data_IF_197039373275
#
_entry.id   IF_197039373275
#
_cell.length_a   1.000
_cell.length_b   1.000
_cell.length_c   1.000
_cell.angle_alpha   90.00
_cell.angle_beta   90.00
_cell.angle_gamma   90.00
#
_symmetry.space_group_name_H-M   'P 1'
#
loop_
_entity.id
_entity.type
_entity.pdbx_description
1 polymer ?
#
# COMPACT_ATOMS: atom_id res chain seq x y z
N UNK A 1 -30.02 -2.93 10.76
CA UNK A 1 -29.09 -1.56 10.34
C UNK A 1 -27.36 -2.60 9.80
N UNK A 2 -27.39 -2.68 8.85
CA UNK A 2 -26.32 -3.14 8.35
C UNK A 2 -25.70 -2.62 6.91
N UNK A 3 -26.52 -1.48 6.81
CA UNK A 3 -25.94 -0.33 5.68
C UNK A 3 -24.81 0.44 5.68
N UNK A 4 -24.33 0.74 6.91
CA UNK A 4 -23.41 1.83 7.10
C UNK A 4 -21.84 1.51 7.05
N UNK A 5 -21.80 0.34 6.14
CA UNK A 5 -20.50 -0.19 5.83
C UNK A 5 -19.47 -0.16 4.29
N UNK A 6 -20.37 0.05 3.20
CA UNK A 6 -20.24 0.22 2.27
C UNK A 6 -19.51 0.90 1.17
N UNK A 7 -20.00 2.13 1.33
CA UNK A 7 -19.40 3.38 0.10
C UNK A 7 -17.73 3.27 0.92
N UNK A 8 -17.50 3.82 1.64
CA UNK A 8 -16.01 4.01 2.11
C UNK A 8 -14.90 3.02 2.23
N UNK A 9 -15.61 1.74 1.92
CA UNK A 9 -15.24 0.49 2.05
C UNK A 9 -15.25 0.27 0.30
N UNK A 10 -15.78 0.98 -0.45
CA UNK A 10 -15.86 0.23 -1.75
C UNK A 10 -14.64 1.13 -2.20
N UNK A 11 -14.50 2.76 -1.92
CA UNK A 11 -13.33 3.12 -2.25
C UNK A 11 -12.22 2.88 -1.89
N UNK A 12 -11.85 2.22 -0.57
CA UNK A 12 -10.53 1.58 0.17
C UNK A 12 -10.41 0.26 -0.85
N UNK A 13 -11.86 -0.22 -1.18
CA UNK A 13 -11.45 -1.54 -1.54
C UNK A 13 -11.55 -1.03 -3.27
N UNK A 14 -11.64 -0.43 -3.57
CA UNK A 14 -11.26 0.02 -4.87
C UNK A 14 -9.61 0.34 -5.41
N UNK A 15 -8.95 1.13 -4.10
CA UNK A 15 -7.84 1.38 -4.28
C UNK A 15 -7.19 0.38 -3.61
N UNK A 16 -7.75 -0.13 -3.09
CA UNK A 16 -6.61 -1.67 -2.52
C UNK A 16 -6.83 -2.89 -3.41
N UNK A 17 -8.03 -2.54 -4.21
CA UNK A 17 -8.04 -3.76 -5.46
C UNK A 17 -7.22 -3.26 -6.27
N UNK A 18 -6.90 -1.93 -6.77
CA UNK A 18 -6.08 -1.00 -7.40
C UNK A 18 -4.62 -1.79 -7.22
N UNK A 19 -4.77 -1.85 -6.21
CA UNK A 19 -2.96 -2.77 -5.23
C UNK A 19 -3.64 -3.59 -5.40
N UNK A 20 -4.11 -4.51 -5.12
CA UNK A 20 -4.22 -6.13 -5.33
C UNK A 20 -4.23 -6.43 -6.95
N UNK A 21 -4.83 -6.07 -8.12
CA UNK A 21 -5.07 -6.29 -8.79
C UNK A 21 -3.79 -6.13 -9.64
N UNK A 22 -2.77 -5.60 -8.93
CA UNK A 22 -1.05 -5.49 -9.69
C UNK A 22 -0.39 -7.44 -9.41
N UNK A 23 -0.93 -7.93 -8.54
CA UNK A 23 -0.01 -9.12 -7.93
C UNK A 23 -0.38 -10.51 -9.31
N UNK A 24 -0.93 -9.85 -10.48
CA UNK A 24 -1.22 -11.25 -11.78
C UNK A 24 -0.21 -10.32 -12.87
N UNK A 25 0.58 -9.75 -12.36
CA UNK A 25 1.54 -9.52 -13.94
C UNK A 25 3.13 -10.07 -14.30
N UNK A 26 3.42 -11.12 -14.27
CA UNK A 26 4.76 -11.69 -15.15
C UNK A 26 5.92 -10.77 -15.62
N UNK A 27 7.17 -11.09 -15.46
CA UNK A 27 7.87 -10.56 -16.09
C UNK A 27 8.47 -10.12 -17.60
N UNK A 28 9.20 -9.46 -17.90
CA UNK A 28 10.47 -9.58 -19.17
C UNK A 28 11.15 -8.72 -19.64
N UNK A 29 12.81 -8.79 -19.67
CA UNK A 29 13.48 -8.10 -19.14
C UNK A 29 14.06 -7.05 -20.12
N UNK A 30 14.54 -5.58 -19.97
CA UNK A 30 15.21 -4.41 -20.20
C UNK A 30 15.86 -3.75 -19.31
N UNK A 31 17.29 -3.00 -19.62
CA UNK A 31 17.49 -1.94 -18.97
C UNK A 31 17.39 -0.90 -19.40
N UNK A 32 16.88 0.23 -18.76
CA UNK A 32 17.02 1.76 -18.40
C UNK A 32 16.76 2.43 -16.95
N UNK A 33 17.48 3.14 -16.66
CA UNK A 33 17.43 4.07 -15.42
C UNK A 33 16.58 5.25 -15.10
N UNK A 34 16.13 5.28 -14.25
CA UNK A 34 15.20 5.74 -13.18
C UNK A 34 15.30 7.14 -13.10
N UNK A 35 14.97 8.01 -13.22
CA UNK A 35 14.45 9.62 -12.85
C UNK A 35 13.73 9.45 -11.43
N UNK A 36 14.46 10.40 -10.34
CA UNK A 36 13.72 10.63 -9.19
C UNK A 36 12.26 11.16 -9.19
N UNK A 37 10.88 10.46 -8.35
CA UNK A 37 9.69 10.89 -8.45
C UNK A 37 9.64 11.57 -7.05
N UNK A 38 8.66 12.66 -6.60
CA UNK A 38 8.33 13.31 -5.87
C UNK A 38 8.22 12.09 -4.67
N UNK A 39 7.97 12.69 -3.56
CA UNK A 39 8.01 11.93 -2.11
C UNK A 39 6.90 12.02 -1.69
N UNK A 40 5.75 11.08 -2.12
CA UNK A 40 4.55 10.37 -2.39
C UNK A 40 3.93 10.49 -0.88
N UNK A 41 3.20 11.23 -0.59
CA UNK A 41 2.44 11.35 0.83
C UNK A 41 3.13 11.86 1.81
N UNK A 42 4.19 12.43 1.51
CA UNK A 42 5.09 13.20 2.72
C UNK A 42 4.22 14.92 2.87
N UNK A 43 3.61 15.38 2.02
CA UNK A 43 2.71 16.89 2.09
C UNK A 43 1.29 16.63 3.12
N UNK A 44 1.04 15.42 2.43
CA UNK A 44 -0.47 15.33 3.12
C UNK A 44 -0.38 15.27 4.85
N UNK A 45 0.53 13.94 4.94
CA UNK A 45 1.03 13.92 6.29
C UNK A 45 1.00 14.76 7.54
N UNK A 46 1.09 16.46 7.13
CA UNK A 46 1.43 17.27 7.60
C UNK A 46 -0.07 17.95 7.78
N UNK A 47 -0.92 17.11 7.45
CA UNK A 47 -2.33 17.84 7.65
C UNK A 47 -2.99 16.15 8.19
N UNK A 48 -2.76 15.25 8.77
CA UNK A 48 -3.18 14.24 9.26
C UNK A 48 -3.14 14.33 11.00
N UNK A 49 -4.26 14.10 12.15
CA UNK A 49 -4.16 13.92 12.98
C UNK A 49 -2.53 13.03 13.29
N UNK A 50 -1.83 13.35 14.73
CA UNK A 50 -0.48 12.49 15.03
C UNK A 50 -1.30 11.06 15.11
N UNK A 51 -2.08 10.90 15.89
CA UNK A 51 -2.98 9.41 16.73
C UNK A 51 -3.69 8.39 15.37
N UNK A 52 -3.32 9.27 14.09
CA UNK A 52 -3.76 8.24 13.27
C UNK A 52 -3.44 6.52 12.97
N UNK A 53 -4.61 5.96 12.70
CA UNK A 53 -4.49 4.41 12.88
C UNK A 53 -3.63 3.90 11.41
N UNK A 54 -4.07 4.34 10.96
CA UNK A 54 -3.26 4.44 9.11
C UNK A 54 -3.34 5.53 8.48
N UNK A 55 -2.36 5.28 7.32
CA UNK A 55 -2.40 6.77 6.40
C UNK A 55 -1.83 5.86 4.82
N UNK A 56 -2.51 6.02 3.93
CA UNK A 56 -2.03 5.58 2.63
C UNK A 56 -1.73 6.44 1.29
N UNK A 57 -0.82 6.43 0.95
CA UNK A 57 -0.51 7.43 0.03
C UNK A 57 -0.38 6.37 -1.34
N UNK A 58 -1.18 7.19 -2.70
CA UNK A 58 -1.28 6.14 -4.10
C UNK A 58 -0.99 7.42 -5.26
N UNK A 59 -0.34 6.98 -5.88
CA UNK A 59 0.17 7.59 -7.56
C UNK A 59 -1.48 7.41 -8.40
N UNK A 60 -2.01 8.58 -8.30
CA UNK A 60 -3.32 8.24 -9.07
C UNK A 60 -2.81 8.71 -10.95
N UNK A 61 -1.95 9.47 -10.90
CA UNK A 61 -1.49 9.88 -12.49
C UNK A 61 -0.80 8.43 -13.07
N UNK A 62 -1.86 7.88 -13.83
CA UNK A 62 -1.80 7.11 -14.67
C UNK A 62 -0.43 7.16 -15.82
N UNK A 63 -0.28 8.47 -15.95
CA UNK A 63 1.11 9.12 -16.93
C UNK A 63 2.33 8.63 -16.13
N UNK A 64 2.60 8.76 -15.11
CA UNK A 64 3.35 8.62 -14.35
C UNK A 64 4.78 7.73 -14.81
N UNK A 65 6.04 7.77 -14.62
CA UNK A 65 7.03 6.51 -14.94
C UNK A 65 6.64 5.99 -14.01
N UNK A 66 5.80 5.79 -12.49
CA UNK A 66 5.75 4.13 -12.38
C UNK A 66 4.92 3.30 -13.19
N UNK A 67 3.49 4.21 -13.26
CA UNK A 67 2.25 3.51 -13.98
C UNK A 67 2.76 3.47 -15.39
N UNK A 68 3.33 3.87 -16.36
CA UNK A 68 3.93 3.60 -17.35
C UNK A 68 4.96 1.97 -17.25
N UNK A 69 5.74 1.70 -16.51
CA UNK A 69 6.28 0.43 -16.41
C UNK A 69 5.37 -0.57 -16.20
N UNK A 70 4.30 0.00 -15.29
CA UNK A 70 2.84 -1.22 -14.75
C UNK A 70 2.53 -1.33 -16.31
N UNK A 71 2.36 -0.66 -17.06
CA UNK A 71 1.54 -0.79 -18.46
C UNK A 71 2.77 -1.64 -19.60
N UNK A 72 3.81 -1.09 -19.66
CA UNK A 72 4.61 -2.34 -20.08
C UNK A 72 4.80 -3.41 -19.49
N UNK A 73 5.23 -3.54 -18.12
CA UNK A 73 5.02 -4.76 -18.10
C UNK A 73 3.44 -6.05 -18.14
N UNK A 74 2.62 -5.31 -17.88
CA UNK A 74 1.16 -5.66 -18.48
C UNK A 74 0.65 -6.07 -19.70
N UNK A 75 0.88 -4.82 -20.76
CA UNK A 75 0.48 -5.19 -22.39
C UNK A 75 0.61 -6.79 -22.93
N UNK A 76 1.39 -7.54 -22.48
CA UNK A 76 1.55 -8.71 -22.71
C UNK A 76 0.58 -9.75 -22.21
N UNK A 77 0.32 -9.82 -21.03
CA UNK A 77 -1.09 -10.30 -20.57
C UNK A 77 -2.61 -10.32 -21.05
N UNK A 78 -2.66 -11.74 -21.73
CA UNK A 78 -4.34 -11.80 -22.48
C UNK A 78 -4.90 -11.50 -21.01
N UNK A 79 -5.27 -11.60 -20.22
CA UNK A 79 -5.89 -11.04 -19.24
C UNK A 79 -6.26 -9.44 -18.67
N UNK A 80 -5.22 -8.81 -19.43
CA UNK A 80 -5.45 -7.31 -19.00
C UNK A 80 -6.75 -6.74 -19.66
N UNK A 81 -6.76 -7.47 -20.75
CA UNK A 81 -7.78 -6.25 -21.75
C UNK A 81 -9.29 -6.52 -20.90
N UNK A 82 -9.42 -7.77 -20.28
CA UNK A 82 -10.26 -8.38 -19.95
C UNK A 82 -10.45 -7.67 -18.67
N UNK A 83 -9.32 -7.18 -17.70
CA UNK A 83 -9.46 -6.52 -16.41
C UNK A 83 -10.12 -5.29 -16.81
N UNK A 84 -9.24 -4.51 -17.73
CA UNK A 84 -9.29 -3.23 -17.95
C UNK A 84 -10.93 -3.00 -18.40
N UNK A 85 -11.72 -4.04 -19.28
CA UNK A 85 -12.95 -3.90 -19.39
C UNK A 85 -13.99 -4.08 -18.63
N UNK A 86 -14.16 -4.87 -17.68
CA UNK A 86 -14.58 -5.36 -16.12
C UNK A 86 -14.39 -3.84 -15.24
N UNK A 87 -13.21 -3.39 -15.35
CA UNK A 87 -13.02 -1.81 -14.38
C UNK A 87 -14.25 -0.89 -15.40
N UNK A 88 -14.05 -1.00 -16.50
CA UNK A 88 -14.84 0.29 -17.22
C UNK A 88 -16.35 0.15 -17.04
N UNK A 89 -16.47 -1.08 -17.55
CA UNK A 89 -17.74 -1.72 -17.24
C UNK A 89 -18.17 -0.91 -15.67
N UNK A 90 -17.63 -1.65 -14.99
CA UNK A 90 -18.02 -1.21 -13.03
C UNK A 90 -18.16 0.40 -12.96
N UNK A 91 -17.02 1.07 -13.54
CA UNK A 91 -17.29 2.96 -13.53
C UNK A 91 -18.59 3.43 -14.57
N UNK A 92 -18.99 2.86 -15.76
CA UNK A 92 -20.19 3.02 -16.26
C UNK A 92 -21.00 2.86 -15.47
N UNK A 93 -21.41 1.33 -14.71
CA UNK A 93 -22.53 1.23 -14.25
C UNK A 93 -23.01 1.88 -13.15
N UNK A 94 -21.84 3.06 -12.89
CA UNK A 94 -22.33 4.32 -11.73
C UNK A 94 -21.77 5.63 -12.79
N UNK A 95 -21.99 5.36 -13.73
CA UNK A 95 -21.84 7.25 -14.93
C UNK A 95 -20.59 7.68 -14.67
N UNK A 96 -19.70 6.92 -14.32
CA UNK A 96 -18.25 7.18 -14.03
C UNK A 96 -17.46 6.75 -15.52
N UNK A 97 -16.59 7.74 -15.57
CA UNK A 97 -15.17 7.73 -16.62
C UNK A 97 -14.11 7.62 -15.84
N UNK A 98 -13.07 7.08 -16.42
CA UNK A 98 -11.89 7.41 -15.42
C UNK A 98 -11.13 8.63 -15.85
N UNK A 99 -11.41 8.72 -17.11
CA UNK A 99 -10.53 10.14 -17.68
C UNK A 99 -11.33 11.65 -17.63
N UNK A 100 -12.60 11.12 -17.63
CA UNK A 100 -13.21 12.04 -17.52
C UNK A 100 -14.20 12.96 -15.98
N UNK A 101 -14.04 11.76 -15.09
CA UNK A 101 -14.62 12.51 -13.90
C UNK A 101 -13.72 11.95 -12.76
N UNK A 102 -12.61 10.57 -13.20
CA UNK A 102 -12.04 9.92 -11.67
C UNK A 102 -10.39 11.21 -11.59
N UNK A 103 -9.95 10.47 -12.72
CA UNK A 103 -8.91 11.45 -13.07
C UNK A 103 -8.33 12.77 -12.74
N UNK A 104 -9.17 13.56 -13.33
CA UNK A 104 -9.49 15.19 -12.56
C UNK A 104 -10.00 15.28 -11.29
N UNK A 105 -10.68 14.35 -10.87
CA UNK A 105 -11.48 14.75 -9.52
C UNK A 105 -10.39 14.30 -8.52
N UNK A 106 -9.68 13.15 -9.08
CA UNK A 106 -8.03 12.72 -7.68
C UNK A 106 -6.98 13.68 -7.94
N UNK A 107 -6.51 14.12 -9.35
CA UNK A 107 -5.30 14.44 -9.58
C UNK A 107 -4.32 13.80 -9.95
N UNK A 108 -2.73 14.00 -9.43
CA UNK A 108 -1.68 13.18 -9.32
C UNK A 108 -1.52 12.28 -8.38
N UNK A 109 -1.86 12.34 -7.34
CA UNK A 109 -2.26 12.20 -5.83
C UNK A 109 -2.85 12.07 -4.92
N UNK A 110 -3.33 10.80 -3.89
CA UNK A 110 -4.66 10.78 -3.55
C UNK A 110 -4.05 9.92 -1.96
N UNK A 111 -4.35 10.73 -0.71
CA UNK A 111 -3.97 10.12 0.47
C UNK A 111 -5.44 9.58 1.13
N UNK A 112 -5.06 9.07 2.11
CA UNK A 112 -6.27 8.66 2.62
C UNK A 112 -5.60 8.46 4.48
N UNK A 113 -6.12 9.19 5.49
CA UNK A 113 -6.16 8.75 6.78
C UNK A 113 -7.26 8.09 7.09
N UNK A 114 -6.57 7.43 8.32
CA UNK A 114 -7.77 6.63 9.19
C UNK A 114 -7.50 6.57 10.16
N UNK A 115 -8.30 7.16 11.17
CA UNK A 115 -8.78 7.92 12.37
C UNK A 115 -9.53 7.22 13.51
N UNK A 116 -8.88 6.64 14.57
CA UNK A 116 -10.11 5.86 15.50
C UNK A 116 -9.70 4.38 15.30
N UNK A 117 -10.30 3.28 15.43
CA UNK A 117 -9.68 2.03 15.18
C UNK A 117 -11.36 1.30 15.66
N UNK A 118 -11.25 0.35 14.96
CA UNK A 118 -12.31 -0.77 15.30
C UNK A 118 -13.35 -0.45 14.81
N UNK A 119 -14.66 -0.37 15.14
CA UNK A 119 -16.18 0.20 14.65
C UNK A 119 -16.24 1.62 14.47
N UNK A 120 -15.57 2.62 15.26
CA UNK A 120 -15.48 3.57 15.10
C UNK A 120 -14.39 4.29 14.43
N UNK A 121 -13.96 3.74 13.08
CA UNK A 121 -12.74 4.07 12.40
C UNK A 121 -13.39 5.16 11.49
N UNK A 122 -13.28 6.26 11.52
CA UNK A 122 -13.34 7.91 10.69
C UNK A 122 -12.20 8.03 9.49
N UNK A 123 -12.58 8.12 8.16
CA UNK A 123 -12.17 8.02 6.86
C UNK A 123 -11.82 9.71 6.60
N UNK A 124 -10.66 9.95 5.97
CA UNK A 124 -10.38 11.17 5.66
C UNK A 124 -9.55 11.12 4.75
N UNK A 125 -10.27 11.86 3.34
CA UNK A 125 -9.02 11.72 2.14
C UNK A 125 -8.80 12.97 1.58
N UNK A 126 -7.57 12.90 1.37
CA UNK A 126 -6.80 14.09 0.47
C UNK A 126 -6.62 14.15 -0.78
N UNK A 127 -6.98 14.99 -1.51
CA UNK A 127 -6.36 15.40 -2.96
C UNK A 127 -5.76 16.73 -3.44
N UNK A 128 -5.43 16.66 -4.57
CA UNK A 128 -5.30 17.83 -5.07
C UNK A 128 -5.99 17.82 -6.56
N UNK A 129 -7.22 17.82 -6.71
CA UNK A 129 -8.13 17.89 -8.00
C UNK A 129 -7.66 18.84 -8.91
N UNK A 130 -7.48 18.57 -10.41
CA UNK A 130 -7.00 19.64 -11.86
C UNK A 130 -8.79 19.98 -11.65
N UNK A 131 -9.76 19.41 -11.44
CA UNK A 131 -10.67 19.52 -11.18
C UNK A 131 -11.46 19.96 -9.95
N UNK A 132 -11.95 20.74 -9.11
CA UNK A 132 -12.53 20.48 -7.52
C UNK A 132 -13.88 19.71 -7.63
N UNK A 133 -14.90 20.61 -8.78
CA UNK A 133 -15.99 20.42 -8.83
C UNK A 133 -16.30 19.10 -9.05
N UNK A 134 -15.41 18.52 -10.04
CA UNK A 134 -15.53 17.19 -10.50
C UNK A 134 -15.32 16.06 -8.48
N UNK A 135 -14.02 16.37 -7.85
CA UNK A 135 -14.14 15.89 -6.45
C UNK A 135 -15.54 15.94 -5.72
N UNK A 136 -15.77 17.09 -5.94
CA UNK A 136 -17.16 17.23 -4.87
C UNK A 136 -18.11 16.52 -5.52
N UNK A 137 -18.47 16.36 -6.93
CA UNK A 137 -19.65 15.01 -7.76
C UNK A 137 -18.73 13.58 -7.50
N UNK A 138 -18.26 13.29 -7.23
CA UNK A 138 -17.31 12.04 -6.80
C UNK A 138 -17.53 12.10 -5.59
N UNK A 139 -17.35 12.61 -4.52
CA UNK A 139 -17.85 12.47 -3.34
C UNK A 139 -18.95 12.26 -3.05
N UNK A 140 -20.49 13.41 -3.38
CA UNK A 140 -21.61 12.76 -3.68
C UNK A 140 -22.09 11.47 -3.84
N UNK A 141 -21.50 11.00 -5.32
CA UNK A 141 -21.89 10.09 -6.16
C UNK A 141 -21.75 8.77 -4.95
N UNK A 142 -20.53 8.86 -4.44
CA UNK A 142 -19.91 7.72 -3.56
C UNK A 142 -20.31 7.92 -1.76
N UNK A 143 -21.29 8.84 -1.57
CA UNK A 143 -21.83 8.91 -0.53
C UNK A 143 -23.02 8.42 -0.65
N UNK A 144 -23.18 6.84 0.95
CA UNK A 144 -24.32 6.11 0.56
C UNK A 144 -24.68 6.18 1.62
N UNK A 145 -26.15 5.65 2.11
CA UNK A 145 -26.90 5.58 3.23
C UNK A 145 -26.86 7.17 4.12
N UNK A 146 -26.67 6.99 5.61
CA UNK A 146 -25.94 7.93 6.48
C UNK A 146 -24.32 9.04 5.82
N UNK A 147 -23.69 8.13 5.17
CA UNK A 147 -22.49 8.90 4.98
C UNK A 147 -22.59 10.09 4.31
N UNK A 148 -22.45 11.06 3.93
CA UNK A 148 -22.73 12.71 3.41
C UNK A 148 -21.14 13.18 2.94
N UNK A 149 -20.02 12.88 1.79
CA UNK A 149 -18.99 13.22 1.81
C UNK A 149 -18.53 14.72 1.58
N UNK A 150 -18.28 15.64 2.24
CA UNK A 150 -18.18 16.95 1.21
C UNK A 150 -16.84 17.13 1.35
N UNK A 151 -16.20 18.65 0.77
CA UNK A 151 -14.79 19.13 0.35
C UNK A 151 -14.51 19.88 0.34
N UNK A 152 -13.46 20.08 1.84
CA UNK A 152 -12.95 21.56 1.81
C UNK A 152 -11.61 21.91 1.74
N UNK A 153 -11.09 22.68 1.66
CA UNK A 153 -9.85 23.79 1.13
C UNK A 153 -8.60 24.09 2.62
N UNK A 154 -8.53 22.85 3.13
CA UNK A 154 -7.00 23.15 3.90
C UNK A 154 -5.48 22.31 3.41
N UNK A 155 -4.66 23.89 4.09
CA UNK A 155 -3.33 23.24 4.00
C UNK A 155 -3.15 23.18 2.24
N UNK A 156 -3.64 23.95 1.17
CA UNK A 156 -3.74 23.61 -0.39
C UNK A 156 -3.63 22.10 -0.45
N UNK A 157 -4.81 21.52 -0.14
CA UNK A 157 -5.13 19.91 -0.56
C UNK A 157 -7.07 20.18 -0.65
N UNK A 158 -7.57 19.31 -1.17
CA UNK A 158 -8.92 19.49 -1.08
C UNK A 158 -9.16 17.69 -0.37
N UNK A 159 -9.81 18.32 1.26
CA UNK A 159 -9.97 17.36 2.14
C UNK A 159 -11.50 17.16 2.13
N UNK A 160 -11.39 15.55 1.69
CA UNK A 160 -13.01 14.98 1.53
C UNK A 160 -12.94 14.19 3.07
N UNK A 161 -14.12 14.56 3.66
CA UNK A 161 -14.70 13.88 4.38
C UNK A 161 -15.88 13.84 4.91
N UNK A 162 -16.77 13.09 5.95
CA UNK A 162 -18.33 12.72 6.00
C UNK A 162 -18.86 13.85 7.58
N UNK A 163 -17.67 14.99 8.31
CA UNK A 163 -18.28 15.43 9.21
C UNK A 163 -17.27 17.03 9.06
N UNK A 164 -18.10 17.74 9.94
CA UNK A 164 -17.33 19.31 10.77
C UNK A 164 -16.10 18.43 11.39
N UNK A 165 -16.50 18.00 12.68
CA UNK A 165 -15.41 17.21 13.41
C UNK A 165 -14.28 17.17 12.65
N UNK A 166 -14.42 15.96 11.88
CA UNK A 166 -13.06 15.45 10.94
C UNK A 166 -12.39 16.81 10.29
N UNK A 167 -12.69 17.66 9.50
CA UNK A 167 -12.40 19.17 9.12
C UNK A 167 -11.67 19.26 10.23
N UNK A 168 -11.79 19.95 11.37
CA UNK A 168 -11.53 21.01 12.55
C UNK A 168 -10.26 19.90 12.98
N UNK A 169 -10.15 18.09 12.97
CA UNK A 169 -9.23 17.47 13.10
C UNK A 169 -7.92 17.59 12.52
N UNK A 170 -7.76 18.12 11.04
CA UNK A 170 -6.84 18.42 10.14
C UNK A 170 -6.58 19.67 10.35
N UNK A 171 -7.44 20.61 10.38
CA UNK A 171 -6.84 21.83 10.83
C UNK A 171 -6.07 21.90 12.31
N UNK A 172 -6.93 21.22 12.87
CA UNK A 172 -5.61 21.46 14.14
C UNK A 172 -4.17 21.03 13.90
N UNK A 173 -4.65 19.34 13.03
CA UNK A 173 -3.26 18.78 12.72
C UNK A 173 -2.11 20.24 12.21
N UNK A 174 -2.49 20.84 11.14
CA UNK A 174 -2.05 22.00 10.32
C UNK A 174 -1.13 22.68 11.28
N UNK A 175 -2.04 23.13 12.10
CA UNK A 175 -1.25 24.28 12.80
C UNK A 175 -0.87 23.85 14.20
N UNK A 176 -0.83 22.42 14.53
CA UNK A 176 0.07 21.48 15.52
C UNK A 176 0.75 20.15 15.36
N UNK A 177 0.39 19.61 16.38
CA UNK A 177 1.55 18.40 16.31
C UNK A 177 0.72 17.70 14.90
N UNK A 178 1.26 16.93 13.97
CA UNK A 178 0.53 16.19 12.72
C UNK A 178 1.27 14.58 12.57
N UNK A 179 1.07 13.78 12.05
CA UNK A 179 1.75 12.38 11.38
C UNK A 179 2.71 13.03 11.01
N UNK A 180 3.37 13.86 10.40
CA UNK A 180 4.38 13.96 9.83
C UNK A 180 5.62 14.62 11.21
N UNK A 181 5.01 14.93 12.42
CA UNK A 181 5.86 14.51 13.46
C UNK A 181 5.56 13.77 14.36
N UNK A 182 5.65 12.84 14.16
CA UNK A 182 5.12 11.29 14.50
C UNK A 182 6.77 9.75 14.55
N UNK A 183 7.23 10.15 15.21
CA UNK A 183 8.93 9.49 15.01
C UNK A 183 8.48 8.58 14.34
N UNK A 184 7.47 7.63 15.22
CA UNK A 184 7.49 5.57 14.17
C UNK A 184 6.37 5.83 12.67
N UNK A 185 6.25 7.25 12.44
CA UNK A 185 5.55 7.50 11.19
C UNK A 185 7.42 7.71 9.86
N UNK A 186 7.85 8.68 10.72
CA UNK A 186 9.02 8.81 9.48
C UNK A 186 10.33 7.50 9.71
N UNK A 187 10.10 7.12 10.44
CA UNK A 187 10.82 5.73 10.69
C UNK A 187 10.10 4.52 9.54
N UNK A 188 8.99 4.62 9.97
CA UNK A 188 8.30 3.42 8.88
C UNK A 188 8.66 4.17 7.56
N UNK A 189 8.22 5.56 7.09
CA UNK A 189 7.87 6.26 5.70
C UNK A 189 9.58 5.92 5.31
N UNK A 190 10.56 6.22 5.98
CA UNK A 190 11.72 6.55 5.54
C UNK A 190 12.30 4.86 5.53
N UNK A 191 11.77 3.73 5.93
CA UNK A 191 12.19 2.40 5.62
C UNK A 191 11.90 1.54 4.39
N UNK A 192 10.92 2.40 3.70
CA UNK A 192 10.12 1.86 3.00
C UNK A 192 9.97 2.99 1.75
N UNK A 193 11.17 3.91 1.39
CA UNK A 193 11.49 5.05 0.72
C UNK A 193 11.78 4.63 -0.39
N UNK A 194 11.47 5.56 -1.67
CA UNK A 194 11.64 5.56 -2.99
C UNK A 194 10.43 5.81 -3.85
N UNK A 195 10.19 5.88 -5.19
CA UNK A 195 9.44 5.96 -5.59
C UNK A 195 8.26 4.90 -5.52
N UNK A 196 7.19 5.13 -5.37
CA UNK A 196 5.96 4.42 -5.76
C UNK A 196 4.66 4.52 -6.41
N UNK A 197 4.13 3.36 -6.30
CA UNK A 197 2.66 3.57 -6.90
C UNK A 197 1.36 3.43 -5.45
N UNK A 198 1.90 3.27 -4.60
CA UNK A 198 1.33 3.12 -3.37
C UNK A 198 2.22 2.85 -2.03
N UNK A 199 2.69 3.46 -1.10
CA UNK A 199 2.93 3.52 0.54
C UNK A 199 1.77 3.60 1.29
N UNK A 200 1.91 2.97 2.35
CA UNK A 200 0.82 2.69 3.53
C UNK A 200 1.55 2.68 4.95
N UNK A 201 1.14 3.13 6.04
CA UNK A 201 1.67 3.38 7.23
C UNK A 201 0.62 2.58 8.02
N UNK A 202 0.97 2.00 9.10
CA UNK A 202 -0.23 1.65 10.07
C UNK A 202 0.49 1.50 11.33
N UNK A 203 -0.06 2.47 12.04
CA UNK A 203 -0.12 1.97 13.61
C UNK A 203 0.17 1.11 14.43
N UNK A 204 1.28 0.45 15.62
CA UNK A 204 1.08 -0.78 15.92
C UNK A 204 -0.03 -1.13 16.87
N UNK A 205 -0.64 0.56 17.80
CA UNK A 205 -1.42 0.24 18.54
C UNK A 205 -3.17 -0.30 17.63
N UNK A 206 -3.56 0.47 16.29
CA UNK A 206 -4.84 0.35 15.83
C UNK A 206 -4.52 -1.51 15.49
N UNK A 207 -3.16 -2.13 15.25
CA UNK A 207 -3.31 -3.27 15.11
C UNK A 207 -2.93 -4.32 16.67
N UNK A 208 -2.96 -3.79 17.76
CA UNK A 208 -3.18 -4.39 18.77
C UNK A 208 -4.68 -4.98 18.77
N UNK A 209 -5.75 -4.19 18.34
CA UNK A 209 -7.19 -4.69 18.31
C UNK A 209 -7.33 -5.20 17.11
N UNK A 210 -6.56 -6.35 16.32
CA UNK A 210 -6.69 -7.54 15.55
C UNK A 210 -5.64 -8.68 15.81
N UNK A 211 -6.24 -9.31 16.82
CA UNK A 211 -5.50 -10.37 17.23
C UNK A 211 -5.32 -11.00 16.39
N UNK A 212 -5.55 -11.81 15.21
CA UNK A 212 -5.09 -12.46 14.37
C UNK A 212 -3.79 -12.11 13.15
N UNK A 213 -3.73 -10.49 12.84
CA UNK A 213 -2.28 -9.74 12.95
C UNK A 213 -1.77 -10.02 13.50
N UNK A 214 -2.09 -9.97 15.07
CA UNK A 214 -0.74 -9.80 15.92
C UNK A 214 -0.20 -11.31 16.23
N UNK A 215 -1.24 -11.97 15.91
CA UNK A 215 -0.62 -13.65 15.81
C UNK A 215 0.50 -13.88 14.68
N UNK A 216 0.18 -13.41 13.49
CA UNK A 216 0.90 -13.51 12.27
C UNK A 216 2.25 -12.59 12.36
N UNK A 217 1.65 -11.52 12.71
CA UNK A 217 3.50 -10.27 12.53
C UNK A 217 3.61 -9.92 14.07
N UNK A 218 3.41 -10.42 15.16
CA UNK A 218 3.92 -10.10 16.47
C UNK A 218 3.32 -9.25 16.74
N UNK A 219 3.61 -8.05 17.73
CA UNK A 219 3.55 -6.87 18.03
C UNK A 219 4.55 -5.35 18.17
N UNK A 220 4.09 -5.48 17.04
CA UNK A 220 4.69 -3.98 16.26
C UNK A 220 4.84 -3.11 16.59
N UNK A 221 5.48 -1.45 17.12
CA UNK A 221 5.06 -0.40 17.03
C UNK A 221 4.45 0.02 15.64
N UNK A 222 4.64 -0.70 14.16
CA UNK A 222 4.55 0.15 13.38
C UNK A 222 4.74 -0.93 12.35
N UNK A 223 4.08 -0.55 11.23
CA UNK A 223 4.21 -1.33 9.75
C UNK A 223 3.95 -0.06 8.88
N UNK A 224 4.77 -0.43 7.78
CA UNK A 224 4.88 0.09 6.59
C UNK A 224 4.88 -0.86 5.42
N UNK A 225 4.71 -0.11 4.22
CA UNK A 225 4.21 -0.90 3.13
C UNK A 225 4.33 0.12 2.26
N UNK A 226 5.26 -0.54 0.86
CA UNK A 226 5.52 0.05 -0.69
C UNK A 226 5.02 -0.92 -1.82
N UNK A 227 4.54 -0.15 -2.48
CA UNK A 227 4.53 -1.07 -3.87
C UNK A 227 4.80 -0.17 -5.02
N UNK A 228 5.44 -0.30 -5.71
CA UNK A 228 6.29 0.01 -6.65
C UNK A 228 6.91 -0.60 -7.90
N UNK A 229 6.35 0.21 -9.18
CA UNK A 229 7.35 -0.87 -10.44
C UNK A 229 9.01 -0.35 -10.33
N UNK A 230 9.88 -1.72 -10.22
CA UNK A 230 10.78 -1.52 -10.27
C UNK A 230 11.81 -2.27 -11.41
N UNK A 231 12.18 -1.50 -12.19
CA UNK A 231 12.89 -2.17 -13.50
C UNK A 231 11.87 -3.36 -13.96
N UNK A 232 11.84 -4.57 -14.21
CA UNK A 232 10.94 -5.02 -15.31
C UNK A 232 9.99 -6.22 -13.92
N UNK A 233 9.57 -5.57 -12.40
CA UNK A 233 9.12 -5.95 -11.66
C UNK A 233 8.39 -4.90 -10.81
N UNK A 234 6.77 -5.63 -10.71
CA UNK A 234 6.23 -4.93 -9.17
C UNK A 234 7.19 -5.67 -8.10
N UNK A 235 7.38 -4.52 -6.98
CA UNK A 235 7.68 -5.20 -6.24
C UNK A 235 7.06 -3.72 -4.96
N UNK A 236 6.61 -5.36 -3.80
CA UNK A 236 6.30 -4.94 -2.25
C UNK A 236 7.21 -5.12 -1.77
N UNK A 237 7.44 -4.08 -1.05
CA UNK A 237 8.14 -4.11 0.67
C UNK A 237 7.43 -3.74 1.48
N UNK A 238 7.69 -4.72 2.51
CA UNK A 238 7.12 -4.74 3.79
C UNK A 238 7.76 -4.67 4.77
N UNK A 239 7.61 -3.46 5.87
CA UNK A 239 8.61 -3.05 6.95
C UNK A 239 8.26 -3.38 8.33
N UNK A 240 8.39 -3.71 9.22
CA UNK A 240 7.87 -3.57 10.87
C UNK A 240 8.63 -3.54 11.94
N UNK A 241 8.74 -2.46 12.43
CA UNK A 241 9.56 -2.82 13.62
C UNK A 241 9.02 -3.33 15.29
N UNK A 242 9.35 -4.62 15.77
CA UNK A 242 9.17 -4.94 16.94
C UNK A 242 9.17 -4.28 17.74
N UNK A 243 8.28 -3.57 18.78
CA UNK A 243 7.97 -3.07 20.15
C UNK A 243 9.21 -3.05 21.19
N UNK A 244 10.12 -4.33 20.74
CA UNK A 244 11.12 -4.44 21.95
C UNK A 244 12.88 -4.41 20.79
N UNK A 245 12.10 -3.81 19.99
CA UNK A 245 13.86 -3.66 19.35
C UNK A 245 14.34 -2.45 19.54
N UNK A 246 15.53 -1.71 19.28
CA UNK A 246 16.12 -0.91 19.65
C UNK A 246 16.66 -0.28 18.63
N UNK A 247 16.69 -0.68 17.54
CA UNK A 247 17.14 0.08 16.29
C UNK A 247 15.99 -0.39 15.17
N UNK A 248 15.71 0.96 13.91
CA UNK A 248 14.84 0.71 13.04
C UNK A 248 15.56 -0.72 11.66
N UNK A 249 14.45 -1.24 11.40
CA UNK A 249 15.19 -2.53 10.45
C UNK A 249 16.33 -2.73 9.57
N UNK A 250 17.33 -3.46 8.99
CA UNK A 250 18.53 -2.10 7.81
C UNK A 250 17.30 -2.78 6.26
N UNK A 251 17.95 -1.78 5.52
CA UNK A 251 17.47 -2.03 4.16
C UNK A 251 18.01 -3.24 3.46
N UNK A 252 17.09 -4.35 3.02
CA UNK A 252 17.41 -5.65 2.38
C UNK A 252 18.29 -5.55 1.27
N UNK A 253 19.41 -5.55 1.42
CA UNK A 253 20.19 -5.76 0.04
C UNK A 253 20.03 -6.72 -1.29
N UNK A 254 19.58 -7.75 -0.81
CA UNK A 254 18.88 -9.35 -1.39
C UNK A 254 17.86 -8.82 -2.77
N UNK A 255 17.37 -7.82 -2.35
CA UNK A 255 16.51 -7.07 -3.46
C UNK A 255 16.95 -6.86 -4.79
N UNK A 256 18.19 -6.30 -4.62
CA UNK A 256 19.07 -6.02 -6.25
C UNK A 256 20.04 -7.04 -6.97
N UNK A 257 19.70 -8.56 -6.18
CA UNK A 257 20.48 -9.81 -6.75
C UNK A 257 20.00 -10.79 -7.35
N UNK A 258 18.21 -10.36 -6.91
CA UNK A 258 17.51 -11.69 -7.77
C UNK A 258 17.49 -11.90 -9.55
N UNK A 259 17.45 -12.98 -9.57
CA UNK A 259 17.43 -13.22 -11.22
C UNK A 259 16.50 -13.11 -11.65
N UNK A 260 17.10 -12.13 -13.02
CA UNK A 260 15.91 -11.73 -14.22
C UNK A 260 15.03 -12.53 -14.26
N UNK A 261 13.60 -12.31 -14.77
CA UNK A 261 12.48 -13.70 -14.84
C UNK A 261 11.47 -13.88 -13.44
N UNK A 262 12.26 -13.38 -12.22
CA UNK A 262 11.33 -13.70 -11.04
C UNK A 262 9.84 -12.76 -11.24
N UNK A 263 8.50 -13.51 -10.99
CA UNK A 263 7.47 -12.81 -11.15
C UNK A 263 6.99 -12.57 -9.66
N UNK A 264 7.65 -13.22 -8.18
CA UNK A 264 7.14 -12.52 -7.01
C UNK A 264 8.81 -12.85 -6.50
N UNK A 265 9.05 -11.64 -5.71
CA UNK A 265 10.17 -12.03 -4.40
C UNK A 265 9.14 -11.80 -3.66
N UNK A 266 10.11 -12.14 -2.15
CA UNK A 266 9.75 -12.12 -1.46
C UNK A 266 11.08 -12.04 -0.30
N UNK A 267 11.65 -10.91 -0.32
CA UNK A 267 13.08 -10.75 0.80
C UNK A 267 12.53 -10.62 2.30
N UNK A 268 12.90 -11.30 3.38
CA UNK A 268 12.83 -11.70 4.38
C UNK A 268 14.09 -11.50 5.74
N UNK A 269 13.43 -11.00 6.60
CA UNK A 269 14.97 -10.96 7.77
C UNK A 269 14.40 -12.34 8.96
N UNK A 270 15.23 -13.09 8.57
CA UNK A 270 15.41 -14.42 9.14
C UNK A 270 15.20 -13.95 10.64
N UNK A 271 14.19 -14.65 11.26
CA UNK A 271 13.49 -15.08 12.64
C UNK A 271 13.63 -16.36 12.98
N UNK A 272 13.56 -16.37 14.74
CA UNK A 272 12.94 -17.92 15.17
C UNK A 272 11.39 -17.85 14.74
N UNK A 273 10.82 -16.36 14.92
CA UNK A 273 9.06 -16.75 15.10
C UNK A 273 8.90 -16.67 13.70
N UNK A 274 9.44 -16.11 12.33
CA UNK A 274 8.83 -16.96 10.92
C UNK A 274 9.02 -18.25 10.42
N UNK A 275 10.23 -18.98 11.41
CA UNK A 275 10.34 -20.84 11.60
C UNK A 275 8.84 -21.40 12.11
N UNK A 276 8.71 -21.01 13.49
CA UNK A 276 7.84 -21.35 13.88
C UNK A 276 6.64 -20.82 13.39
N UNK A 277 6.06 -19.91 12.74
CA UNK A 277 4.89 -19.47 11.78
C UNK A 277 4.77 -20.31 10.52
N UNK A 278 5.92 -20.42 9.80
CA UNK A 278 5.59 -21.39 8.41
C UNK A 278 5.25 -22.95 8.80
N UNK A 279 6.35 -23.32 10.11
CA UNK A 279 5.44 -24.60 10.75
C UNK A 279 4.22 -24.67 10.88
N UNK A 280 3.48 -23.88 11.42
CA UNK A 280 1.83 -23.71 11.69
C UNK A 280 1.28 -23.68 10.36
N UNK A 281 1.62 -23.59 9.15
CA UNK A 281 0.63 -23.15 7.90
C UNK A 281 1.04 -24.72 7.25
N UNK A 282 -0.04 -25.37 6.33
CA UNK A 282 -0.49 -26.32 5.53
C UNK A 282 0.49 -26.70 4.65
N UNK A 283 1.87 -25.53 4.27
CA UNK A 283 2.95 -25.62 3.53
C UNK A 283 3.86 -25.68 3.71
N UNK A 284 4.36 -24.88 5.62
CA UNK A 284 5.08 -25.93 6.64
C UNK A 284 5.64 -27.53 6.82
N UNK A 285 4.30 -27.59 6.69
CA UNK A 285 3.52 -29.61 6.99
C UNK A 285 4.66 -30.05 5.55
N UNK A 286 4.71 -29.58 4.58
CA UNK A 286 5.00 -29.96 3.20
C UNK A 286 6.92 -29.96 2.81
N UNK A 287 7.15 -28.88 3.79
CA UNK A 287 8.51 -28.60 3.69
C UNK A 287 9.33 -28.97 4.86
N UNK A 288 10.67 -29.31 4.81
CA UNK A 288 11.98 -29.65 5.48
C UNK A 288 11.92 -28.44 6.30
N UNK A 289 11.51 -27.88 7.25
CA UNK A 289 11.38 -26.75 7.70
C UNK A 289 12.46 -26.66 8.52
N UNK A 290 12.51 -27.94 9.54
CA UNK A 290 13.87 -28.20 10.37
C UNK A 290 15.21 -28.23 9.83
N UNK A 291 15.15 -28.46 8.74
CA UNK A 291 16.87 -28.77 7.66
C UNK A 291 16.83 -27.03 7.50
N UNK A 292 15.68 -26.33 6.60
CA UNK A 292 15.91 -24.86 6.72
C UNK A 292 15.87 -23.75 7.23
N UNK A 293 15.90 -24.32 8.60
CA UNK A 293 15.80 -23.61 9.77
C UNK A 293 17.33 -22.68 10.02
N UNK A 294 18.45 -23.46 10.16
CA UNK A 294 19.82 -22.68 9.80
C UNK A 294 20.13 -21.79 9.17
N UNK A 295 19.27 -22.25 7.60
CA UNK A 295 19.39 -21.52 6.38
C UNK A 295 18.30 -19.93 6.73
N UNK A 296 17.21 -20.36 7.48
CA UNK A 296 16.16 -19.30 7.17
C UNK A 296 16.08 -18.18 8.54
N UNK A 297 17.75 -18.19 9.02
CA UNK A 297 17.94 -17.29 10.58
C UNK A 297 18.51 -15.78 9.67
N UNK A 298 19.13 -15.81 9.00
CA UNK A 298 19.88 -14.61 8.65
C UNK A 298 18.43 -13.86 7.47
N UNK A 299 19.04 -12.99 6.76
CA UNK A 299 19.10 -12.16 5.65
C UNK A 299 18.61 -12.89 4.42
N UNK A 300 16.91 -13.39 4.08
CA UNK A 300 16.76 -14.31 2.65
C UNK A 300 15.74 -13.55 1.79
N UNK A 301 15.73 -14.01 0.58
CA UNK A 301 14.65 -14.05 -0.51
C UNK A 301 14.11 -14.93 -1.09
N UNK A 302 12.82 -15.11 -1.16
CA UNK A 302 11.90 -16.08 -1.76
C UNK A 302 11.45 -16.06 -2.92
N UNK A 303 11.88 -16.68 -4.01
CA UNK A 303 11.15 -16.11 -5.69
C UNK A 303 10.68 -17.08 -5.89
N UNK A 304 9.91 -16.92 -7.12
CA UNK A 304 9.11 -17.27 -8.17
C UNK A 304 9.44 -16.99 -9.37
N UNK A 305 9.76 -18.09 -10.64
CA UNK A 305 9.73 -17.82 -11.50
C UNK A 305 8.86 -18.57 -12.85
N UNK A 306 7.82 -17.86 -13.23
CA UNK A 306 7.26 -18.68 -14.37
C UNK A 306 8.28 -19.70 -15.05
N UNK A 307 8.23 -20.65 -15.13
CA UNK A 307 9.15 -21.69 -15.61
C UNK A 307 7.65 -22.51 -16.46
N UNK A 308 7.42 -23.26 -17.16
CA UNK A 308 6.22 -23.51 -18.48
C UNK A 308 5.17 -23.88 -17.79
N UNK A 309 4.77 -25.12 -17.11
CA UNK A 309 3.36 -25.50 -16.54
C UNK A 309 3.53 -25.42 -14.82
N UNK A 310 4.51 -25.61 -14.27
CA UNK A 310 4.75 -25.44 -13.23
C UNK A 310 6.28 -24.09 -12.87
N UNK A 311 5.66 -23.58 -11.65
CA UNK A 311 6.89 -22.45 -11.62
C UNK A 311 7.52 -22.85 -10.60
N UNK A 312 9.00 -22.54 -11.14
CA UNK A 312 10.27 -22.34 -10.94
C UNK A 312 10.09 -21.79 -8.57
N UNK A 313 10.24 -22.34 -7.95
CA UNK A 313 10.70 -21.54 -6.10
C UNK A 313 11.88 -21.70 -6.13
N UNK A 314 12.44 -20.71 -5.42
CA UNK A 314 14.08 -20.74 -4.86
C UNK A 314 14.12 -19.78 -3.77
N UNK A 315 14.89 -19.95 -3.19
CA UNK A 315 15.42 -19.56 -1.79
C UNK A 315 16.82 -18.79 -2.26
N UNK A 316 16.92 -17.68 -1.89
CA UNK A 316 18.27 -17.03 -1.93
C UNK A 316 18.97 -16.29 -0.53
N UNK A 317 19.89 -16.86 0.25
CA UNK A 317 20.18 -16.46 1.46
C UNK A 317 21.86 -15.47 1.20
N UNK A 318 21.38 -14.91 2.36
CA UNK A 318 22.51 -14.20 2.60
C UNK A 318 23.52 -15.16 3.66
N UNK A 319 24.68 -14.59 3.38
CA UNK A 319 25.93 -15.90 4.22
C UNK A 319 25.43 -15.25 5.67
N UNK A 320 25.22 -15.79 6.80
CA UNK A 320 25.68 -15.81 7.92
C UNK A 320 27.30 -15.14 8.62
N UNK A 321 27.51 -14.11 9.39
CA UNK A 321 28.17 -13.67 9.84
C UNK A 321 28.79 -14.15 11.17
#
# INVERSE_FOLDING_TARGET
MTATILGVRALLVAALAALALIAAGCGGGGKAGVARGATLGADAAQLVPPDAAAFVSVDSNLDSAQWQRVDDLTKSFPARAKLLDDIRGELQKRGLSWKDDIAPALGAELDLAVLGSGKNAEYVAFAKPDDVAKLRALAAKVSEGTDHYTVEQIGGWSVVADSQELFDKVRTAQSGRSLADVAAFNNAWSSVSGDALARAYVNGDALAAKPKLVKLAGKPDWFAARVAADGDALRLEIASHPLAATSAPKKQALLGDLPSGSALAVAFHGSTDLLAQASSTKLGAKLPLKQLAPLLAGDGALYVRPSGLIPDIAIELAPSD
#
